data_IF_884996954203
#
_entry.id   IF_884996954203
#
_cell.length_a   1.000
_cell.length_b   1.000
_cell.length_c   1.000
_cell.angle_alpha   90.00
_cell.angle_beta   90.00
_cell.angle_gamma   90.00
#
_symmetry.space_group_name_H-M   'P 1'
#
loop_
_entity.id
_entity.type
_entity.pdbx_description
1 polymer ?
#
# COMPACT_ATOMS: atom_id res chain seq x y z
N UNK A 1 -34.60 2.21 -20.15
CA UNK A 1 -33.46 2.50 -20.33
C UNK A 1 -33.03 3.20 -19.28
N UNK A 2 -31.20 2.53 -19.26
CA UNK A 2 -30.37 3.57 -18.02
C UNK A 2 -30.35 5.08 -18.77
N UNK A 3 -30.07 6.04 -17.33
CA UNK A 3 -29.61 7.46 -17.62
C UNK A 3 -27.69 7.41 -18.12
N UNK A 4 -27.24 6.07 -18.03
CA UNK A 4 -26.30 5.75 -19.19
C UNK A 4 -26.96 6.03 -20.45
N UNK A 5 -27.20 5.47 -20.99
CA UNK A 5 -27.91 4.77 -22.27
C UNK A 5 -28.35 6.24 -23.09
N UNK A 6 -28.75 7.37 -22.30
CA UNK A 6 -29.18 8.80 -23.12
C UNK A 6 -27.84 9.31 -22.72
N UNK A 7 -27.09 9.44 -22.05
CA UNK A 7 -25.59 9.93 -21.93
C UNK A 7 -24.65 9.70 -22.83
N UNK A 8 -24.49 8.17 -23.46
CA UNK A 8 -23.80 7.91 -24.56
C UNK A 8 -24.13 8.44 -25.74
N UNK A 9 -25.86 8.24 -25.74
CA UNK A 9 -26.48 8.92 -27.01
C UNK A 9 -25.77 10.61 -27.29
N UNK A 10 -26.03 11.17 -26.25
CA UNK A 10 -25.47 12.46 -26.30
C UNK A 10 -24.18 13.04 -26.51
N UNK A 11 -23.66 11.88 -26.27
CA UNK A 11 -21.94 12.30 -26.08
C UNK A 11 -21.68 11.85 -27.74
N UNK A 12 -22.48 10.81 -28.81
CA UNK A 12 -22.37 10.46 -29.65
C UNK A 12 -23.11 12.01 -30.74
N UNK A 13 -24.20 12.28 -30.58
CA UNK A 13 -24.74 12.86 -31.03
C UNK A 13 -25.15 14.50 -30.75
N UNK A 14 -25.25 15.10 -29.92
CA UNK A 14 -25.49 16.50 -29.04
C UNK A 14 -24.25 17.23 -29.25
N UNK A 15 -22.93 16.90 -30.60
CA UNK A 15 -21.86 17.63 -30.34
C UNK A 15 -20.82 18.15 -29.49
N UNK A 16 -19.58 19.02 -29.78
CA UNK A 16 -18.41 19.32 -28.48
C UNK A 16 -19.06 20.25 -27.29
N UNK A 17 -19.85 20.61 -26.66
CA UNK A 17 -20.50 20.91 -25.73
C UNK A 17 -21.41 20.43 -24.70
N UNK A 18 -22.40 19.43 -25.44
CA UNK A 18 -23.36 18.62 -24.91
C UNK A 18 -22.67 17.57 -24.37
N UNK A 19 -21.51 16.47 -24.76
CA UNK A 19 -20.83 15.78 -24.58
C UNK A 19 -20.25 15.69 -23.10
N UNK A 20 -19.67 16.44 -22.66
CA UNK A 20 -19.75 17.00 -20.69
C UNK A 20 -21.30 16.48 -20.11
N UNK A 21 -21.95 16.91 -20.55
CA UNK A 21 -23.53 16.41 -19.89
C UNK A 21 -23.75 14.88 -20.28
N UNK A 22 -23.50 14.41 -21.07
CA UNK A 22 -23.01 13.05 -21.40
C UNK A 22 -22.32 12.19 -20.60
N UNK A 23 -20.60 12.37 -20.47
CA UNK A 23 -20.17 12.44 -19.64
C UNK A 23 -20.29 12.19 -18.14
N UNK A 24 -21.00 13.16 -17.89
CA UNK A 24 -22.03 13.23 -16.31
C UNK A 24 -22.60 12.36 -16.18
N UNK A 25 -23.80 12.31 -17.10
CA UNK A 25 -24.81 10.81 -16.76
C UNK A 25 -23.91 9.53 -16.81
N UNK A 26 -22.71 9.35 -17.18
CA UNK A 26 -22.40 7.80 -17.74
C UNK A 26 -21.42 7.61 -16.38
N UNK A 27 -20.79 8.82 -15.60
CA UNK A 27 -19.85 8.79 -15.09
C UNK A 27 -19.72 8.02 -13.31
N UNK A 28 -18.82 7.86 -13.08
CA UNK A 28 -18.75 7.45 -11.93
C UNK A 28 -19.23 7.47 -10.43
N UNK A 29 -19.20 8.96 -11.06
CA UNK A 29 -19.66 10.20 -9.77
C UNK A 29 -21.14 10.39 -9.10
N UNK A 30 -21.86 9.61 -8.15
CA UNK A 30 -23.32 10.12 -8.31
C UNK A 30 -23.92 10.98 -8.49
N UNK A 31 -22.69 12.26 -7.28
CA UNK A 31 -23.35 14.14 -7.65
C UNK A 31 -23.52 14.54 -9.23
N UNK A 32 -22.71 13.57 -9.99
CA UNK A 32 -21.97 13.72 -11.10
C UNK A 32 -23.55 13.83 -12.07
N UNK A 33 -23.77 12.63 -11.99
CA UNK A 33 -24.99 11.78 -12.73
C UNK A 33 -26.37 12.96 -11.82
N UNK A 34 -26.28 12.83 -11.61
CA UNK A 34 -27.40 13.58 -10.56
C UNK A 34 -28.05 15.09 -11.42
N UNK A 35 -26.37 16.01 -11.72
CA UNK A 35 -26.21 17.21 -12.19
C UNK A 35 -26.64 16.95 -13.83
N UNK A 36 -25.98 15.53 -14.45
CA UNK A 36 -26.37 15.26 -15.76
C UNK A 36 -28.12 15.46 -16.38
N UNK A 37 -28.34 14.38 -15.29
CA UNK A 37 -29.81 14.10 -15.09
C UNK A 37 -31.16 15.15 -15.29
N UNK A 38 -30.54 16.29 -14.16
CA UNK A 38 -31.03 17.62 -14.03
C UNK A 38 -30.90 18.68 -15.14
N UNK A 39 -30.48 18.30 -16.21
CA UNK A 39 -29.95 19.28 -16.86
C UNK A 39 -30.99 18.72 -18.08
N UNK A 40 -31.36 17.21 -18.41
CA UNK A 40 -31.44 16.77 -19.59
C UNK A 40 -32.85 16.62 -19.18
N UNK A 41 -33.37 16.83 -17.64
CA UNK A 41 -35.11 16.79 -17.04
C UNK A 41 -35.45 18.14 -17.46
N UNK A 42 -34.76 19.90 -17.12
CA UNK A 42 -34.61 20.51 -17.75
C UNK A 42 -35.10 20.65 -19.30
N UNK A 43 -34.25 20.47 -19.81
CA UNK A 43 -34.28 20.78 -21.43
C UNK A 43 -35.15 19.41 -22.08
N UNK A 44 -35.55 18.33 -21.40
CA UNK A 44 -36.85 17.65 -22.54
C UNK A 44 -38.04 18.10 -21.34
N UNK A 45 -38.41 18.28 -20.45
CA UNK A 45 -39.77 18.47 -18.96
C UNK A 45 -39.78 17.17 -18.50
N UNK A 46 -39.16 16.22 -18.69
CA UNK A 46 -39.26 14.73 -18.95
C UNK A 46 -38.13 14.33 -17.73
N UNK A 47 -38.47 13.81 -16.53
CA UNK A 47 -37.73 12.70 -15.75
C UNK A 47 -37.56 11.62 -15.86
N UNK A 48 -38.35 11.00 -16.50
CA UNK A 48 -38.08 9.26 -17.40
C UNK A 48 -37.16 9.47 -18.50
N UNK A 49 -35.86 8.77 -18.51
CA UNK A 49 -34.98 8.31 -19.23
C UNK A 49 -35.29 7.96 -20.76
N UNK A 50 -36.06 7.02 -20.82
CA UNK A 50 -36.99 6.65 -22.38
C UNK A 50 -37.81 7.72 -22.95
N UNK A 51 -38.27 8.58 -22.15
CA UNK A 51 -38.95 9.93 -22.83
C UNK A 51 -38.05 11.22 -23.11
N UNK A 52 -37.29 10.99 -22.10
CA UNK A 52 -36.34 12.34 -22.58
C UNK A 52 -35.32 11.87 -23.97
N UNK A 53 -35.06 10.69 -23.96
CA UNK A 53 -34.17 10.06 -24.95
C UNK A 53 -34.88 10.25 -26.36
N UNK A 54 -36.20 9.75 -26.38
CA UNK A 54 -37.13 10.29 -27.49
C UNK A 54 -37.66 11.55 -27.99
N UNK A 55 -37.52 12.90 -26.84
CA UNK A 55 -37.63 13.45 -27.32
C UNK A 55 -36.48 14.57 -27.59
N UNK A 56 -35.11 13.80 -27.22
CA UNK A 56 -34.15 14.36 -27.71
C UNK A 56 -33.38 14.30 -28.93
N UNK A 57 -34.08 12.85 -29.48
CA UNK A 57 -34.06 12.82 -30.82
C UNK A 57 -34.85 13.00 -31.72
N UNK A 58 -36.33 12.79 -31.38
CA UNK A 58 -37.35 13.68 -32.45
C UNK A 58 -37.61 15.66 -32.21
N UNK A 59 -36.89 16.13 -31.56
CA UNK A 59 -37.12 17.83 -31.43
C UNK A 59 -35.60 18.09 -31.21
N UNK A 60 -35.06 18.86 -32.21
CA UNK A 60 -34.05 19.33 -32.71
C UNK A 60 -34.21 21.15 -31.36
N UNK A 61 -34.93 21.09 -30.72
CA UNK A 61 -35.05 22.20 -29.71
C UNK A 61 -34.78 22.43 -28.83
N UNK A 62 -34.74 20.45 -28.45
CA UNK A 62 -34.10 20.36 -27.15
C UNK A 62 -33.38 20.36 -26.55
N UNK A 63 -32.39 19.37 -27.56
CA UNK A 63 -30.67 19.87 -27.86
C UNK A 63 -30.32 21.32 -27.51
N UNK A 64 -31.01 22.38 -28.23
CA UNK A 64 -30.68 23.59 -28.34
C UNK A 64 -30.42 23.91 -27.08
N UNK A 65 -31.61 24.09 -26.40
CA UNK A 65 -32.03 24.45 -24.96
C UNK A 65 -31.53 23.96 -23.72
N UNK A 66 -30.45 22.44 -24.02
CA UNK A 66 -29.65 22.23 -23.55
C UNK A 66 -28.19 22.56 -23.74
N UNK A 67 -28.10 22.90 -24.90
CA UNK A 67 -26.50 23.51 -25.37
C UNK A 67 -26.70 24.70 -24.37
N UNK A 68 -27.46 25.65 -24.61
CA UNK A 68 -27.80 26.76 -23.53
C UNK A 68 -27.50 26.56 -22.26
N UNK A 69 -28.66 25.86 -21.89
CA UNK A 69 -28.50 25.72 -20.17
C UNK A 69 -26.89 24.98 -19.97
N UNK A 70 -25.89 24.28 -20.97
CA UNK A 70 -24.82 23.83 -20.49
C UNK A 70 -23.79 25.34 -20.68
N UNK A 71 -23.87 26.26 -21.67
CA UNK A 71 -22.86 27.45 -21.89
C UNK A 71 -23.37 28.31 -20.43
N UNK A 72 -24.91 28.37 -20.31
CA UNK A 72 -25.08 29.24 -18.98
C UNK A 72 -24.61 28.71 -17.56
N UNK A 73 -24.03 27.42 -17.30
CA UNK A 73 -23.79 27.40 -16.34
C UNK A 73 -22.48 26.03 -16.82
N UNK A 74 -21.89 26.25 -17.67
CA UNK A 74 -20.59 25.37 -17.73
C UNK A 74 -19.55 26.48 -16.69
N UNK A 75 -19.49 27.71 -16.51
CA UNK A 75 -18.39 27.86 -15.37
C UNK A 75 -18.92 27.04 -14.06
N UNK A 76 -19.87 27.61 -13.89
CA UNK A 76 -20.56 26.61 -12.15
C UNK A 76 -20.29 25.20 -11.94
N UNK A 77 -20.65 24.65 -13.41
CA UNK A 77 -19.98 23.07 -14.10
C UNK A 77 -18.26 22.54 -13.62
N UNK A 78 -17.58 23.18 -14.23
CA UNK A 78 -16.20 23.25 -13.76
C UNK A 78 -15.77 23.54 -12.54
N UNK A 79 -16.23 24.66 -11.73
CA UNK A 79 -15.90 24.92 -10.67
C UNK A 79 -15.93 24.00 -9.65
N UNK A 80 -16.94 23.46 -9.90
CA UNK A 80 -18.02 22.30 -9.21
C UNK A 80 -17.23 21.02 -9.18
N UNK A 81 -16.81 20.61 -10.69
CA UNK A 81 -15.64 19.69 -10.69
C UNK A 81 -14.47 19.32 -10.08
N UNK A 82 -13.99 20.81 -10.02
CA UNK A 82 -12.48 21.13 -9.38
C UNK A 82 -12.48 20.98 -7.92
N UNK A 83 -13.76 21.65 -7.45
CA UNK A 83 -13.47 21.49 -5.82
C UNK A 83 -13.92 20.15 -5.83
N UNK A 84 -14.68 19.06 -6.61
CA UNK A 84 -14.77 18.17 -6.12
C UNK A 84 -13.85 17.24 -6.59
N UNK A 85 -12.86 17.71 -7.14
CA UNK A 85 -11.44 16.48 -7.71
C UNK A 85 -10.96 16.93 -6.81
N UNK A 86 -10.45 18.55 -5.52
CA UNK A 86 -9.71 18.98 -4.85
C UNK A 86 -10.18 18.63 -3.39
N UNK A 87 -10.98 17.98 -3.46
CA UNK A 87 -11.53 17.43 -1.69
C UNK A 87 -11.27 15.93 -2.30
N UNK A 88 -11.35 15.50 -2.89
CA UNK A 88 -11.22 14.02 -2.92
C UNK A 88 -9.40 13.96 -2.99
N UNK A 89 -8.90 14.75 -3.65
CA UNK A 89 -7.13 14.44 -3.66
C UNK A 89 -6.52 15.06 -2.67
N UNK A 90 -7.38 16.05 -1.52
CA UNK A 90 -7.10 16.48 -0.07
C UNK A 90 -7.46 14.89 0.47
N UNK A 91 -8.68 14.39 0.78
CA UNK A 91 -8.83 12.86 1.33
C UNK A 91 -7.88 11.68 1.37
N UNK A 92 -7.25 11.73 -0.13
CA UNK A 92 -6.29 10.77 -0.26
C UNK A 92 -4.95 11.26 0.67
N UNK A 93 -4.59 12.41 0.20
CA UNK A 93 -3.67 13.01 0.59
C UNK A 93 -3.21 12.96 2.82
N UNK A 94 -4.53 13.15 3.14
CA UNK A 94 -4.80 12.99 4.18
C UNK A 94 -4.65 11.88 4.39
N UNK A 95 -5.25 11.03 4.27
CA UNK A 95 -5.34 9.30 4.20
C UNK A 95 -3.45 8.75 4.22
N UNK A 96 -3.07 9.07 3.20
CA UNK A 96 -1.53 9.11 2.72
C UNK A 96 -0.58 9.59 4.26
N UNK A 97 -1.06 10.75 4.51
CA UNK A 97 -0.09 10.84 5.77
C UNK A 97 -0.84 10.08 6.80
N UNK A 98 -1.94 10.30 7.47
CA UNK A 98 -1.94 9.42 8.60
C UNK A 98 -1.38 7.81 8.94
N UNK A 99 -1.87 7.44 7.48
CA UNK A 99 -0.89 6.01 7.48
C UNK A 99 0.32 6.20 7.76
N UNK A 100 1.30 6.70 6.71
CA UNK A 100 2.60 7.58 6.90
C UNK A 100 3.06 7.77 8.64
N UNK A 101 1.94 8.29 9.13
CA UNK A 101 2.47 9.00 10.54
C UNK A 101 2.26 7.66 11.16
N UNK A 102 1.50 6.81 10.57
CA UNK A 102 1.23 5.38 11.84
C UNK A 102 2.41 4.73 11.96
N UNK A 103 3.17 4.21 10.57
CA UNK A 103 4.06 3.71 10.52
C UNK A 103 5.42 4.24 11.04
N UNK A 104 5.49 5.38 10.90
CA UNK A 104 6.64 6.50 12.08
C UNK A 104 6.25 6.28 12.79
N UNK A 105 5.04 6.09 13.77
CA UNK A 105 4.60 5.95 15.17
C UNK A 105 5.05 4.71 15.86
N UNK A 106 4.76 3.56 14.86
CA UNK A 106 4.92 2.03 14.80
C UNK A 106 7.04 1.83 14.80
N UNK A 107 7.14 2.92 13.72
CA UNK A 107 8.73 2.67 13.59
C UNK A 107 9.37 3.16 14.97
N UNK A 108 8.82 4.35 15.23
CA UNK A 108 9.33 5.04 16.85
C UNK A 108 8.63 4.30 17.54
N UNK A 109 8.17 3.68 18.14
CA UNK A 109 7.53 2.84 19.47
C UNK A 109 8.89 2.09 19.64
N UNK A 110 9.89 2.78 20.23
CA UNK A 110 10.88 2.64 20.73
C UNK A 110 10.58 1.73 22.45
N UNK A 111 10.44 0.90 22.07
CA UNK A 111 10.86 -0.31 23.27
C UNK A 111 12.23 -0.74 23.41
N UNK A 112 13.00 0.23 23.91
CA UNK A 112 14.68 0.60 24.02
C UNK A 112 14.96 -0.96 24.68
N UNK A 113 13.93 -1.78 25.49
CA UNK A 113 14.46 -3.36 25.86
C UNK A 113 14.37 -4.25 24.81
N UNK A 114 13.48 -4.04 23.67
CA UNK A 114 13.26 -4.86 22.76
C UNK A 114 14.69 -4.71 21.49
N UNK A 115 14.73 -3.22 21.74
CA UNK A 115 15.89 -3.19 20.33
C UNK A 115 17.30 -3.65 21.05
N UNK A 116 17.71 -3.18 21.62
CA UNK A 116 19.11 -3.94 23.07
C UNK A 116 19.11 -5.13 23.34
N UNK A 117 17.86 -5.97 23.56
CA UNK A 117 18.02 -7.19 23.98
C UNK A 117 18.13 -8.56 22.59
N UNK A 118 17.74 -8.01 21.26
CA UNK A 118 17.51 -8.63 19.95
C UNK A 118 18.97 -8.89 19.59
N UNK A 119 19.95 -8.12 19.72
CA UNK A 119 21.25 -8.34 19.23
C UNK A 119 22.35 -8.96 20.38
N UNK A 120 21.56 -8.59 21.62
CA UNK A 120 22.86 -8.78 22.61
C UNK A 120 22.80 -10.48 22.91
N UNK A 121 21.71 -11.00 23.02
CA UNK A 121 21.11 -12.65 22.68
C UNK A 121 22.24 -13.04 21.64
N UNK A 122 21.97 -12.71 20.05
CA UNK A 122 22.73 -13.02 19.16
C UNK A 122 24.43 -13.25 19.55
N UNK A 123 24.98 -11.72 20.18
CA UNK A 123 26.08 -11.44 20.52
C UNK A 123 26.67 -12.80 21.79
N UNK A 124 26.07 -12.80 22.69
CA UNK A 124 26.37 -13.44 23.74
C UNK A 124 26.20 -15.27 23.70
N UNK A 125 25.62 -15.68 22.73
CA UNK A 125 25.62 -17.00 21.81
C UNK A 125 27.51 -17.40 21.09
N UNK A 126 27.45 -16.48 20.23
CA UNK A 126 28.16 -16.19 19.38
C UNK A 126 30.03 -16.40 20.68
N UNK A 127 29.98 -15.36 21.56
CA UNK A 127 30.83 -15.42 22.21
C UNK A 127 31.16 -16.50 23.11
N UNK A 128 29.99 -16.96 23.62
CA UNK A 128 30.32 -17.89 24.52
C UNK A 128 30.23 -20.06 23.47
N UNK A 129 29.55 -20.05 22.35
CA UNK A 129 30.32 -21.19 21.42
C UNK A 129 31.88 -20.53 20.87
N UNK A 130 32.28 -19.54 20.59
CA UNK A 130 33.98 -19.15 20.16
C UNK A 130 35.03 -19.25 21.40
N UNK A 131 34.49 -18.59 22.93
CA UNK A 131 35.25 -19.22 24.19
C UNK A 131 35.16 -20.54 24.20
N UNK A 132 33.80 -21.20 24.20
CA UNK A 132 33.97 -23.08 24.52
C UNK A 132 35.02 -23.75 23.24
N UNK A 133 34.95 -23.37 21.92
CA UNK A 133 35.91 -24.36 20.73
C UNK A 133 37.37 -23.71 21.12
N UNK A 134 37.40 -22.29 21.85
CA UNK A 134 39.12 -22.18 22.33
C UNK A 134 39.61 -22.61 23.76
N UNK A 135 38.44 -22.61 23.93
CA UNK A 135 38.98 -23.52 25.58
C UNK A 135 39.16 -24.98 25.43
N UNK A 136 38.29 -25.81 24.72
CA UNK A 136 38.32 -27.06 24.16
C UNK A 136 39.65 -27.34 23.56
N UNK A 137 39.65 -26.69 22.47
CA UNK A 137 41.33 -26.42 21.49
C UNK A 137 42.45 -26.24 22.20
N UNK A 138 42.55 -25.52 23.20
CA UNK A 138 43.70 -25.25 23.56
C UNK A 138 43.90 -25.92 24.82
N UNK A 139 43.09 -26.86 25.93
CA UNK A 139 43.18 -27.61 26.47
C UNK A 139 43.59 -29.43 26.23
N UNK A 140 43.07 -29.26 24.84
CA UNK A 140 43.65 -30.59 24.03
C UNK A 140 45.23 -30.39 23.38
N UNK A 141 45.51 -29.11 23.22
CA UNK A 141 46.57 -28.71 22.72
C UNK A 141 47.54 -29.43 23.62
N UNK A 142 47.18 -28.21 25.22
CA UNK A 142 48.12 -28.41 26.28
C UNK A 142 48.33 -30.01 26.88
N UNK A 143 47.32 -30.88 26.70
CA UNK A 143 47.29 -32.42 27.22
C UNK A 143 47.85 -32.76 26.35
N UNK A 144 48.43 -32.64 25.03
CA UNK A 144 48.75 -33.45 24.28
C UNK A 144 50.50 -33.14 24.12
N UNK A 145 50.84 -31.93 24.79
CA UNK A 145 52.23 -31.30 25.35
C UNK A 145 52.61 -32.04 26.52
N UNK A 146 52.01 -32.34 27.27
CA UNK A 146 51.69 -32.79 28.68
C UNK A 146 51.37 -33.92 29.11
N UNK A 147 52.11 -34.91 28.35
CA UNK A 147 51.99 -36.72 28.06
C UNK A 147 51.55 -37.46 29.43
N UNK A 148 51.99 -37.09 30.78
CA UNK A 148 52.65 -37.91 32.25
C UNK A 148 51.03 -37.50 32.98
N UNK A 149 50.48 -36.31 32.48
CA UNK A 149 49.53 -36.11 33.66
C UNK A 149 47.57 -36.84 33.54
N UNK A 150 47.65 -37.81 34.03
CA UNK A 150 46.10 -38.57 33.72
C UNK A 150 44.75 -37.59 34.24
N UNK A 151 44.93 -36.46 34.78
CA UNK A 151 43.85 -36.03 35.43
C UNK A 151 42.84 -35.04 34.55
N UNK A 152 43.61 -34.69 32.86
CA UNK A 152 42.67 -33.61 32.42
C UNK A 152 41.71 -34.28 31.03
N UNK A 153 41.55 -35.44 31.40
CA UNK A 153 40.77 -36.04 30.05
C UNK A 153 39.46 -35.60 29.62
N UNK A 154 38.66 -35.04 30.28
CA UNK A 154 37.74 -34.19 30.07
C UNK A 154 37.98 -32.89 28.74
N UNK A 155 39.30 -32.33 29.11
CA UNK A 155 39.81 -31.47 28.39
C UNK A 155 40.71 -32.05 26.64
N UNK A 156 40.89 -33.52 26.97
CA UNK A 156 41.77 -34.04 25.75
C UNK A 156 40.78 -34.60 24.60
N UNK A 157 39.68 -34.47 24.71
CA UNK A 157 38.80 -34.84 23.44
C UNK A 157 38.49 -33.72 22.61
N UNK A 158 38.94 -32.42 22.67
CA UNK A 158 38.76 -31.75 21.83
C UNK A 158 37.48 -30.79 21.76
N UNK A 159 37.27 -29.83 20.86
CA UNK A 159 35.64 -29.03 21.00
C UNK A 159 35.07 -30.38 19.96
N UNK A 160 33.34 -30.81 21.13
CA UNK A 160 32.64 -30.85 20.45
C UNK A 160 31.85 -30.46 19.85
N UNK A 161 31.47 -30.91 18.15
CA UNK A 161 30.68 -30.12 17.23
C UNK A 161 29.23 -30.10 17.79
N UNK A 162 28.46 -30.74 18.43
CA UNK A 162 27.34 -30.74 19.11
C UNK A 162 27.14 -29.56 19.82
N UNK A 163 28.09 -29.31 20.75
CA UNK A 163 27.87 -28.31 21.77
C UNK A 163 28.17 -27.16 21.47
N UNK A 164 29.16 -27.27 20.11
CA UNK A 164 29.79 -25.63 19.55
C UNK A 164 28.27 -25.35 18.54
N UNK A 165 27.78 -25.94 17.61
CA UNK A 165 26.49 -25.61 17.17
C UNK A 165 25.16 -25.59 18.40
N UNK A 166 25.10 -26.01 19.08
CA UNK A 166 24.11 -25.43 20.02
C UNK A 166 24.57 -24.32 20.18
N UNK A 167 25.57 -24.16 20.69
CA UNK A 167 26.04 -22.46 21.10
C UNK A 167 25.83 -21.62 20.43
N UNK A 168 26.12 -21.71 19.03
CA UNK A 168 26.25 -20.86 18.04
C UNK A 168 25.09 -20.98 17.94
N UNK A 169 23.90 -21.76 17.66
CA UNK A 169 22.37 -21.60 17.59
C UNK A 169 21.22 -20.86 17.25
N UNK A 170 21.79 -19.77 18.68
CA UNK A 170 21.10 -18.60 18.65
C UNK A 170 21.40 -17.82 18.11
N UNK A 171 23.17 -17.67 17.28
CA UNK A 171 23.53 -16.28 16.99
C UNK A 171 22.84 -16.60 15.24
N UNK A 172 23.35 -17.99 14.53
CA UNK A 172 22.88 -18.06 13.74
C UNK A 172 21.16 -17.71 13.25
N UNK A 173 20.19 -18.19 14.20
CA UNK A 173 18.91 -17.75 13.98
C UNK A 173 18.75 -16.31 13.73
N UNK A 174 19.51 -15.24 14.62
CA UNK A 174 19.76 -14.37 14.61
C UNK A 174 19.92 -13.42 13.12
N UNK A 175 21.15 -14.25 12.97
CA UNK A 175 21.53 -13.75 11.81
C UNK A 175 20.44 -13.70 10.11
N UNK A 176 19.96 -15.21 10.33
CA UNK A 176 19.03 -15.89 9.60
C UNK A 176 17.74 -15.12 9.05
N UNK A 177 17.25 -15.09 10.59
CA UNK A 177 15.77 -14.05 10.20
C UNK A 177 16.18 -12.95 9.45
N UNK A 178 17.09 -12.14 10.19
CA UNK A 178 17.12 -10.63 9.82
C UNK A 178 18.12 -10.68 7.97
N UNK A 179 18.76 -12.04 7.53
CA UNK A 179 18.61 -11.60 6.32
C UNK A 179 17.37 -12.03 5.18
N UNK A 180 16.63 -13.30 5.67
CA UNK A 180 15.44 -13.43 5.36
C UNK A 180 14.04 -11.59 5.52
N UNK A 181 14.14 -11.07 6.43
CA UNK A 181 13.72 -9.96 6.26
C UNK A 181 14.33 -9.03 5.59
N UNK A 182 15.14 -8.85 5.41
CA UNK A 182 15.85 -8.14 4.30
C UNK A 182 15.59 -8.24 2.56
N UNK A 183 15.67 -9.31 2.64
CA UNK A 183 15.23 -10.28 1.12
C UNK A 183 13.89 -9.94 0.73
N UNK A 184 12.97 -10.03 1.76
CA UNK A 184 11.19 -9.96 1.84
C UNK A 184 10.85 -8.32 1.70
N UNK A 185 11.66 -7.46 2.58
CA UNK A 185 11.50 -6.04 1.98
C UNK A 185 12.17 -5.78 0.43
N UNK A 186 12.88 -6.33 0.26
CA UNK A 186 13.50 -6.13 -1.20
C UNK A 186 12.67 -6.33 -2.58
N UNK A 187 11.84 -7.49 -2.43
CA UNK A 187 10.91 -8.03 -2.90
C UNK A 187 9.43 -7.25 -2.92
N UNK A 188 9.26 -6.69 -1.95
CA UNK A 188 8.01 -5.64 -1.77
C UNK A 188 8.01 -4.16 -2.59
N UNK A 189 9.32 -4.11 -2.87
CA UNK A 189 9.90 -2.13 -3.62
C UNK A 189 9.48 -2.92 -5.15
N UNK A 190 9.34 -3.76 -5.29
CA UNK A 190 9.48 -4.37 -7.54
C UNK A 190 8.28 -4.89 -7.49
N UNK A 191 7.39 -4.35 -6.82
CA UNK A 191 5.37 -4.47 -7.65
C UNK A 191 5.12 -3.36 -7.25
#
# INVERSE_FOLDING_TARGET
>A
MKWSDVGDWVKENAGAGVGLVGSLLTGNIPGAIAAGVSMVSSATGSDDPDKALSILQSNPEATLKLKELYFKNEDSIRSHLEQMTKLDLEDKQKEHEQTQLTIRNADNATDEYVRRTRPKMAKQSFWLGSLYCCIMELGNSISFFDSNNIEHQLLSSGANWEIATLLFSGAFAYMGLRTMDKIKGKNSIIK
#
